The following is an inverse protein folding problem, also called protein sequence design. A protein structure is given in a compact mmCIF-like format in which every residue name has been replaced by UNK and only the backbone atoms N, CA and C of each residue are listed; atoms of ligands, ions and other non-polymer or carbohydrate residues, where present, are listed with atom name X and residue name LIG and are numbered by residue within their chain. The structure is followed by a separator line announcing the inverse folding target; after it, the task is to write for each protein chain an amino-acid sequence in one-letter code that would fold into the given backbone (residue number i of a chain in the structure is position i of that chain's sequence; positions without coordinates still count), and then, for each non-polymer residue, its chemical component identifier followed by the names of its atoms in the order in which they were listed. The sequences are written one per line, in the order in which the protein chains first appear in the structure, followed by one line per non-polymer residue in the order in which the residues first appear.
data_IF_400317305616
#
_entry.id   IF_400317305616
#
_cell.length_a   1.000
_cell.length_b   1.000
_cell.length_c   1.000
_cell.angle_alpha   90.00
_cell.angle_beta   90.00
_cell.angle_gamma   90.00
#
_symmetry.space_group_name_H-M   'P 1'
#
loop_
_entity.id
_entity.type
_entity.pdbx_description
1 polymer ?
#
# COMPACT_ATOMS: atom_id res chain seq x y z
N UNK A 1 -19.33 -16.98 -16.99
CA UNK A 1 -18.47 -17.23 -15.65
C UNK A 1 -17.63 -17.20 -15.86
N UNK A 2 -16.53 -16.08 -15.18
CA UNK A 2 -14.96 -15.51 -15.76
C UNK A 2 -14.28 -15.92 -14.40
N UNK A 3 -13.83 -17.21 -14.80
CA UNK A 3 -13.08 -17.77 -13.34
C UNK A 3 -12.13 -16.86 -12.64
N UNK A 4 -11.82 -16.54 -11.76
CA UNK A 4 -10.80 -15.62 -11.07
C UNK A 4 -9.44 -16.68 -10.99
N UNK A 5 -8.49 -16.01 -12.15
CA UNK A 5 -7.57 -16.93 -12.06
C UNK A 5 -6.84 -16.68 -10.91
N UNK A 6 -6.64 -17.38 -9.78
CA UNK A 6 -5.97 -17.25 -8.72
C UNK A 6 -5.71 -19.11 -7.85
N UNK A 7 -4.39 -18.79 -7.68
CA UNK A 7 -3.98 -19.56 -7.26
C UNK A 7 -4.69 -20.52 -5.80
N UNK A 8 -4.23 -21.69 -5.91
CA UNK A 8 -5.27 -22.53 -4.53
C UNK A 8 -4.91 -22.30 -3.13
N UNK A 9 -3.53 -21.99 -3.15
CA UNK A 9 -3.12 -21.07 -1.73
C UNK A 9 -2.25 -20.61 -2.31
N UNK A 10 -1.51 -19.10 -1.40
CA UNK A 10 -1.00 -18.74 -1.64
C UNK A 10 -0.95 -17.16 -2.71
N UNK A 11 -2.05 -16.69 -3.07
CA UNK A 11 -2.28 -15.73 -4.09
C UNK A 11 -1.19 -14.35 -2.95
N UNK A 12 -1.01 -14.15 -4.77
CA UNK A 12 -0.40 -12.88 -4.28
C UNK A 12 -1.26 -11.87 -3.71
N UNK A 13 -0.86 -11.11 -2.22
CA UNK A 13 -1.27 -10.31 -1.94
C UNK A 13 -0.75 -9.17 -2.30
N UNK A 14 -0.34 -8.71 -3.46
CA UNK A 14 -0.13 -7.30 -3.86
C UNK A 14 -1.16 -6.87 -3.80
N UNK A 15 -1.65 -6.07 -3.31
CA UNK A 15 -3.12 -4.69 -3.07
C UNK A 15 -2.84 -3.71 -4.40
N UNK A 16 -1.65 -3.28 -4.56
CA UNK A 16 -0.92 -2.79 -5.57
C UNK A 16 0.41 -2.85 -5.98
N UNK A 17 0.09 -2.06 -7.05
CA UNK A 17 2.37 -2.26 -7.73
C UNK A 17 2.35 -1.05 -7.08
N UNK A 18 3.97 -1.03 -6.52
CA UNK A 18 4.93 0.04 -6.50
C UNK A 18 4.94 1.03 -7.76
N UNK A 19 5.60 0.96 -9.01
CA UNK A 19 5.26 1.99 -10.12
C UNK A 19 3.97 2.73 -9.77
N UNK A 20 2.83 1.85 -10.00
CA UNK A 20 1.65 2.54 -9.94
C UNK A 20 1.42 3.41 -8.93
N UNK A 21 1.81 3.40 -8.20
CA UNK A 21 1.65 4.11 -6.66
C UNK A 21 2.75 5.09 -7.01
N UNK A 22 3.65 5.00 -7.28
CA UNK A 22 4.72 6.13 -7.27
C UNK A 22 4.00 7.46 -8.39
N UNK A 23 3.38 6.46 -9.31
CA UNK A 23 3.35 7.38 -10.61
C UNK A 23 1.71 8.42 -9.37
N UNK A 24 0.64 7.53 -8.96
CA UNK A 24 0.44 8.53 -8.34
C UNK A 24 -0.22 9.27 -7.93
N UNK A 25 1.04 9.51 -7.01
CA UNK A 25 1.18 9.52 -5.44
C UNK A 25 2.13 10.90 -5.97
N UNK A 26 2.68 10.62 -6.96
CA UNK A 26 3.54 12.17 -8.08
C UNK A 26 2.69 12.91 -8.65
N UNK A 27 1.55 12.46 -9.26
CA UNK A 27 0.54 13.38 -9.83
C UNK A 27 -0.53 13.71 -8.66
N UNK A 28 -0.28 13.47 -7.52
CA UNK A 28 -1.06 14.16 -6.83
C UNK A 28 -2.28 13.43 -6.42
N UNK A 29 -2.90 12.30 -6.48
CA UNK A 29 -4.08 11.96 -6.80
C UNK A 29 -4.24 11.27 -5.38
N UNK A 30 -3.15 10.99 -4.13
CA UNK A 30 -3.39 10.49 -2.95
C UNK A 30 -3.51 8.66 -3.26
N UNK A 31 -2.78 7.97 -3.88
CA UNK A 31 -3.24 6.80 -3.98
C UNK A 31 -3.01 5.74 -2.62
N UNK A 32 -4.49 5.01 -1.92
CA UNK A 32 -4.51 4.18 -1.17
C UNK A 32 -4.64 5.00 0.30
N UNK A 33 -5.41 6.49 0.42
CA UNK A 33 -5.32 7.06 1.26
C UNK A 33 -4.02 7.69 1.60
N UNK A 34 -3.47 7.63 0.72
CA UNK A 34 -2.09 8.67 0.96
C UNK A 34 -2.20 9.87 0.85
N UNK A 35 -1.38 10.78 1.43
CA UNK A 35 -0.97 12.27 1.53
C UNK A 35 -1.38 12.75 0.30
N UNK A 36 -2.15 13.47 -0.21
CA UNK A 36 -2.00 14.26 -1.76
C UNK A 36 -0.13 15.39 -2.12
N UNK A 37 0.36 15.34 -2.56
CA UNK A 37 1.53 16.69 -3.10
C UNK A 37 0.50 17.22 -4.05
N UNK A 38 1.85 18.43 -4.18
CA UNK A 38 1.75 19.39 -5.12
C UNK A 38 2.51 18.57 -6.47
N UNK A 39 2.46 18.26 -7.54
CA UNK A 39 2.93 17.56 -8.52
C UNK A 39 4.35 18.55 -8.95
N UNK A 40 4.00 19.81 -8.68
CA UNK A 40 5.42 20.97 -9.56
C UNK A 40 6.37 20.70 -8.05
N UNK A 41 6.20 20.82 -6.81
CA UNK A 41 6.99 20.32 -5.98
C UNK A 41 7.66 19.13 -5.70
N UNK A 42 6.65 18.33 -6.03
CA UNK A 42 7.40 16.60 -6.20
C UNK A 42 7.24 15.99 -4.50
N UNK A 43 8.35 15.26 -3.97
CA UNK A 43 8.46 15.01 -3.11
C UNK A 43 9.49 14.01 -2.76
N UNK A 44 10.42 13.88 -1.68
CA UNK A 44 11.59 13.61 -1.48
C UNK A 44 11.13 11.72 -1.31
N UNK A 45 12.37 10.80 -1.91
CA UNK A 45 12.31 9.45 -1.79
C UNK A 45 11.99 8.71 -1.05
N UNK A 46 12.25 9.34 0.68
CA UNK A 46 11.75 8.78 1.81
C UNK A 46 10.37 8.93 2.34
N UNK A 47 9.94 10.04 1.91
CA UNK A 47 8.46 10.20 2.19
C UNK A 47 7.59 9.43 1.04
N UNK A 48 7.63 9.61 -0.44
CA UNK A 48 6.90 8.03 -1.14
C UNK A 48 7.36 6.79 -0.75
N UNK A 49 8.59 6.18 -0.22
CA UNK A 49 8.83 5.27 0.33
C UNK A 49 7.37 4.79 1.42
N UNK A 50 7.85 6.32 2.40
CA UNK A 50 7.15 6.08 3.70
C UNK A 50 5.46 5.85 3.52
N UNK A 51 5.11 6.24 2.41
CA UNK A 51 3.94 6.75 1.78
C UNK A 51 3.32 5.31 1.20
N UNK A 52 3.87 4.69 1.11
CA UNK A 52 3.88 3.69 -0.32
C UNK A 52 3.85 2.24 0.70
N UNK A 53 4.71 1.75 1.83
CA UNK A 53 4.39 1.25 2.90
C UNK A 53 3.37 1.55 4.07
N UNK A 54 2.81 2.66 4.53
CA UNK A 54 1.99 2.71 5.05
C UNK A 54 0.99 2.47 4.62
N UNK A 55 0.86 2.52 2.81
CA UNK A 55 -0.56 2.23 2.37
C UNK A 55 -0.55 0.23 2.32
N UNK A 56 0.59 -0.19 2.17
CA UNK A 56 0.23 -1.76 1.97
C UNK A 56 0.35 -2.09 3.55
N UNK A 57 0.62 -1.73 4.49
CA UNK A 57 0.48 -1.84 5.29
C UNK A 57 -1.02 -2.03 6.06
N UNK A 58 -1.84 -0.73 5.72
CA UNK A 58 -3.14 -0.62 5.69
C UNK A 58 -3.73 -1.75 4.84
N UNK A 59 -3.54 -1.82 3.30
CA UNK A 59 -4.70 -2.67 2.85
C UNK A 59 -4.56 -4.19 3.47
N UNK A 60 -3.00 -4.04 3.90
CA UNK A 60 -2.67 -6.10 4.42
C UNK A 60 -3.66 -6.05 5.70
N UNK A 61 -3.89 -5.03 6.26
CA UNK A 61 -4.35 -5.49 7.83
C UNK A 61 -5.88 -5.59 7.53
N UNK A 62 -6.36 -4.40 6.45
CA UNK A 62 -8.07 -4.44 6.06
C UNK A 62 -8.45 -6.20 5.62
N UNK A 63 -7.71 -6.80 4.20
CA UNK A 63 -7.82 -7.77 3.86
C UNK A 63 -7.47 -8.84 5.29
N UNK A 64 -6.38 -8.92 5.90
CA UNK A 64 -6.52 -10.03 6.98
C UNK A 64 -8.05 -9.97 7.85
N UNK A 65 -8.31 -8.32 8.25
CA UNK A 65 -9.78 -8.55 8.85
C UNK A 65 -10.89 -9.14 8.01
N UNK A 66 -10.88 -8.62 6.60
CA UNK A 66 -11.97 -9.06 6.13
C UNK A 66 -11.60 -10.69 6.16
N UNK A 67 -11.15 -11.22 5.69
CA UNK A 67 -11.10 -12.83 5.23
C UNK A 67 -10.99 -13.21 6.84
N UNK A 68 -10.70 -12.32 7.99
CA UNK A 68 -10.80 -13.19 9.46
C UNK A 68 -12.73 -13.33 9.62
N UNK A 69 -13.24 -11.62 9.28
CA UNK A 69 -14.62 -11.44 9.54
C UNK A 69 -15.11 -12.81 8.89
N UNK A 70 -15.11 -12.95 7.38
CA UNK A 70 -15.92 -13.92 6.16
C UNK A 70 -16.00 -15.35 7.28
N UNK A 71 -14.38 -15.43 7.49
CA UNK A 71 -14.38 -17.02 8.35
C UNK A 71 -15.21 -17.01 9.76
N UNK A 72 -15.54 -15.71 9.98
CA UNK A 72 -16.28 -15.85 11.39
C UNK A 72 -17.63 -16.23 11.17
N UNK A 73 -18.13 -14.87 10.74
CA UNK A 73 -19.42 -14.96 9.42
C UNK A 73 -20.49 -16.17 9.31
N UNK A 74 -19.42 -16.98 8.71
CA UNK A 74 -19.71 -18.32 7.93
C UNK A 74 -19.66 -19.55 9.07
N UNK A 75 -18.73 -19.27 10.30
CA UNK A 75 -19.12 -20.22 11.24
C UNK A 75 -20.25 -19.73 12.16
N UNK A 76 -20.91 -18.60 12.48
CA UNK A 76 -21.71 -18.07 13.20
C UNK A 76 -23.39 -18.37 12.51
N UNK A 77 -23.00 -18.35 11.11
CA UNK A 77 -24.37 -18.37 10.50
C UNK A 77 -24.92 -16.88 10.71
N UNK A 78 -24.15 -15.93 10.82
CA UNK A 78 -24.50 -14.48 10.67
C UNK A 78 -23.91 -14.13 9.30
N UNK A 79 -24.90 -12.59 8.91
CA UNK A 79 -24.23 -11.83 7.91
C UNK A 79 -22.66 -11.11 8.30
N UNK A 80 -21.93 -11.17 7.55
CA UNK A 80 -20.70 -10.45 7.46
C UNK A 80 -21.07 -8.79 8.14
N UNK A 81 -20.05 -8.36 9.47
CA UNK A 81 -20.35 -6.70 9.86
C UNK A 81 -19.22 -6.16 9.31
N UNK A 82 -19.44 -4.70 8.94
CA UNK A 82 -18.35 -3.76 8.47
C UNK A 82 -17.65 -3.09 9.65
N UNK A 83 -18.24 -3.11 11.04
CA UNK A 83 -18.08 -2.82 11.86
C UNK A 83 -16.91 -3.97 13.01
N UNK A 84 -17.53 -4.69 12.59
CA UNK A 84 -15.70 -6.21 13.17
C UNK A 84 -14.71 -5.93 12.10
N UNK A 85 -15.34 -5.65 10.55
CA UNK A 85 -13.87 -5.45 9.76
C UNK A 85 -13.12 -4.23 10.03
N UNK A 86 -13.86 -3.00 10.83
CA UNK A 86 -12.85 -1.77 11.15
C UNK A 86 -12.33 -2.25 12.35
N UNK A 87 -12.58 -2.76 13.44
CA UNK A 87 -11.65 -3.03 14.52
C UNK A 87 -11.40 -4.31 14.69
N UNK A 88 -11.46 -4.69 13.79
CA UNK A 88 -9.93 -6.02 13.51
C UNK A 88 -8.99 -5.18 12.44
N UNK A 89 -9.68 -4.49 11.75
CA UNK A 89 -8.34 -3.83 11.09
C UNK A 89 -7.41 -2.51 11.61
N UNK A 90 -7.75 -2.03 12.73
CA UNK A 90 -7.22 -1.28 13.81
C UNK A 90 -6.53 -2.31 14.87
N UNK A 91 -6.57 -3.60 15.13
CA UNK A 91 -6.51 -4.65 16.09
C UNK A 91 -4.89 -5.04 15.22
N UNK A 92 -5.21 -4.94 13.80
CA UNK A 92 -3.93 -5.98 13.42
C UNK A 92 -3.08 -4.42 12.58
N UNK A 93 -3.57 -3.25 12.29
CA UNK A 93 -2.59 -1.81 12.19
C UNK A 93 -1.35 -1.73 13.27
N UNK A 94 -2.01 -1.99 14.53
CA UNK A 94 -1.41 -1.88 15.60
C UNK A 94 -0.26 -2.55 16.17
N UNK A 95 -0.91 -3.82 15.82
CA UNK A 95 0.52 -5.19 15.74
C UNK A 95 1.28 -5.89 14.21
N UNK A 96 0.96 -4.81 13.15
CA UNK A 96 2.02 -5.08 11.93
C UNK A 96 3.49 -4.46 12.51
N UNK A 97 4.27 -5.06 12.90
CA UNK A 97 5.83 -4.22 12.95
C UNK A 97 6.00 -3.33 11.26
N UNK A 98 6.42 -2.29 11.65
CA UNK A 98 6.61 -1.45 10.13
C UNK A 98 8.16 -1.78 10.03
N UNK A 99 8.86 -2.66 10.51
CA UNK A 99 10.13 -2.96 10.11
C UNK A 99 10.23 -4.45 8.90
N UNK A 100 9.30 -5.41 9.49
CA UNK A 100 9.20 -6.89 9.06
C UNK A 100 8.16 -6.85 8.02
N UNK A 101 7.55 -5.83 7.71
CA UNK A 101 6.01 -6.11 6.43
C UNK A 101 6.64 -5.41 5.44
N UNK A 102 6.61 -6.05 4.18
CA UNK A 102 6.69 -4.96 3.54
C UNK A 102 7.91 -4.41 2.62
N UNK A 103 7.90 -3.62 1.77
CA UNK A 103 8.60 -2.45 1.14
C UNK A 103 10.09 -1.93 1.91
N UNK A 104 11.29 -2.59 1.60
CA UNK A 104 12.75 -2.09 2.08
C UNK A 104 12.98 -0.98 1.72
N UNK A 105 13.70 0.06 2.31
CA UNK A 105 13.77 1.32 1.84
C UNK A 105 14.95 1.10 0.20
N UNK A 106 16.21 0.25 0.91
CA UNK A 106 17.05 0.34 0.35
C UNK A 106 16.59 -0.27 -1.30
N UNK A 107 15.39 -1.58 -1.28
CA UNK A 107 14.74 -1.96 -2.59
C UNK A 107 14.18 -1.21 -3.00
N UNK A 108 13.52 0.02 -2.47
CA UNK A 108 12.43 1.21 -2.85
C UNK A 108 13.61 2.15 -3.87
N UNK A 109 14.63 2.52 -3.29
CA UNK A 109 15.48 3.71 -3.84
C UNK A 109 16.30 2.75 -5.26
N UNK A 110 16.91 1.46 -4.96
CA UNK A 110 16.77 0.81 -5.79
C UNK A 110 15.85 0.78 -7.47
N UNK A 111 14.96 0.84 -6.84
CA UNK A 111 13.81 0.56 -7.97
C UNK A 111 13.41 2.06 -8.48
N UNK A 112 13.26 3.11 -7.49
CA UNK A 112 12.81 4.76 -8.03
C UNK A 112 14.27 4.64 -9.52
N UNK A 113 15.70 4.57 -8.84
CA UNK A 113 17.02 5.06 -9.65
C UNK A 113 16.82 4.79 -10.64
N UNK A 114 16.00 3.41 -11.07
CA UNK A 114 15.36 2.70 -12.91
C UNK A 114 14.50 3.77 -13.22
N UNK A 115 13.76 3.96 -12.68
CA UNK A 115 12.49 5.10 -12.84
C UNK A 115 13.39 6.03 -13.20
N UNK A 116 13.84 6.72 -13.06
CA UNK A 116 14.82 8.14 -13.02
C UNK A 116 15.69 7.99 -14.50
N UNK A 117 16.29 6.79 -14.26
CA UNK A 117 17.26 6.60 -15.71
C UNK A 117 16.87 5.98 -17.03
N UNK A 118 15.32 5.84 -16.47
CA UNK A 118 14.63 5.62 -17.52
C UNK A 118 13.49 6.94 -18.10
N UNK A 119 13.81 8.10 -17.51
CA UNK A 119 13.39 8.97 -17.83
C UNK A 119 11.87 9.52 -17.49
N UNK A 120 11.48 8.36 -16.76
CA UNK A 120 9.97 8.19 -16.38
C UNK A 120 9.66 9.22 -14.83
N UNK A 121 10.87 9.59 -14.30
CA UNK A 121 10.31 10.81 -13.25
C UNK A 121 11.97 11.18 -13.48
N UNK A 122 11.76 12.64 -12.84
CA UNK A 122 12.72 13.81 -12.96
C UNK A 122 12.48 14.57 -11.51
N UNK A 123 14.03 15.11 -10.90
CA UNK A 123 14.19 15.87 -10.34
C UNK A 123 13.01 17.38 -10.90
N UNK A 124 12.45 18.01 -9.67
CA UNK A 124 11.87 19.12 -9.54
C UNK A 124 13.04 19.90 -9.33
N UNK A 125 13.95 19.93 -9.04
CA UNK A 125 15.56 21.68 -8.70
C UNK A 125 14.46 21.86 -7.16
N UNK A 126 13.52 21.05 -6.52
CA UNK A 126 13.21 21.74 -5.34
C UNK A 126 14.29 20.61 -4.23
N UNK A 127 14.90 21.55 -3.61
CA UNK A 127 15.64 20.11 -1.77
C UNK A 127 15.26 21.11 -1.03
N UNK A 128 14.65 19.88 -0.04
CA UNK A 128 13.99 20.66 1.95
C UNK A 128 15.85 21.08 2.49
N UNK A 129 15.06 21.73 3.39
CA UNK A 129 16.27 22.07 4.05
C UNK A 129 16.99 21.29 5.00
N UNK A 130 17.37 21.33 5.49
CA UNK A 130 18.52 19.63 6.22
C UNK A 130 18.91 20.59 7.55
#
# INVERSE_FOLDING_TARGET
MVEPLKPVRGGFLRPFGCGWFIREFLLGNGPNGSARIDPEVGAPQADICYHYKTALIKATALDKATRREEKQARRGKRAISPEDIERLTERYLTRIPYKSTSCRYHSFVVYFSNLQRLGWVEPTGREEES
#
